data_IF_652920078862
#
_entry.id   IF_652920078862
#
_cell.length_a   1.000
_cell.length_b   1.000
_cell.length_c   1.000
_cell.angle_alpha   90.00
_cell.angle_beta   90.00
_cell.angle_gamma   90.00
#
_symmetry.space_group_name_H-M   'P 1'
#
loop_
_entity.id
_entity.type
_entity.pdbx_description
1 polymer ?
#
# COMPACT_ATOMS: atom_id res chain seq x y z
N UNK A 1 20.92 0.26 -7.12
CA UNK A 1 20.32 1.81 -6.84
C UNK A 1 21.53 2.89 -6.47
N UNK A 2 21.77 4.00 -6.90
CA UNK A 2 22.69 5.22 -6.53
C UNK A 2 22.62 5.82 -5.07
N UNK A 3 23.54 5.11 -4.31
CA UNK A 3 23.62 5.39 -3.04
C UNK A 3 23.48 7.20 -2.33
N UNK A 4 23.57 8.42 -2.88
CA UNK A 4 23.41 9.54 -2.89
C UNK A 4 23.34 10.42 -4.22
N UNK A 5 22.33 11.66 -3.99
CA UNK A 5 22.79 12.51 -4.73
C UNK A 5 23.58 13.66 -4.64
N UNK A 6 23.89 13.85 -5.64
CA UNK A 6 25.29 15.19 -5.87
C UNK A 6 24.40 16.45 -6.06
N UNK A 7 25.01 17.88 -5.99
CA UNK A 7 24.43 18.88 -6.68
C UNK A 7 24.13 19.23 -8.54
N UNK A 8 25.05 17.76 -8.86
CA UNK A 8 24.95 17.84 -10.52
C UNK A 8 24.87 16.15 -11.11
N UNK A 9 24.80 15.28 -9.76
CA UNK A 9 24.92 14.08 -10.33
C UNK A 9 23.99 12.90 -9.05
N UNK A 10 24.96 11.62 -9.10
CA UNK A 10 24.32 10.90 -8.15
C UNK A 10 25.89 9.99 -8.12
N UNK A 11 25.87 9.40 -7.07
CA UNK A 11 27.12 8.31 -7.12
C UNK A 11 26.50 6.93 -6.25
N UNK A 12 27.38 5.80 -6.92
CA UNK A 12 26.90 5.08 -7.60
C UNK A 12 27.69 3.63 -6.07
N UNK A 13 27.42 2.67 -5.48
CA UNK A 13 27.93 1.70 -4.94
C UNK A 13 29.88 1.57 -5.15
N UNK A 14 30.68 1.59 -4.50
CA UNK A 14 31.91 1.94 -5.02
C UNK A 14 32.57 2.80 -5.43
N UNK A 15 31.69 4.42 -5.32
CA UNK A 15 31.76 5.51 -5.53
C UNK A 15 32.42 6.21 -7.10
N UNK A 16 31.63 5.10 -7.75
CA UNK A 16 31.74 6.04 -9.65
C UNK A 16 30.47 7.16 -9.04
N UNK A 17 30.73 8.44 -9.76
CA UNK A 17 29.93 9.54 -10.16
C UNK A 17 29.53 9.59 -11.42
N UNK A 18 28.36 9.74 -11.37
CA UNK A 18 27.88 10.50 -12.74
C UNK A 18 26.83 11.60 -12.84
N UNK A 19 26.98 12.36 -14.00
CA UNK A 19 26.37 13.59 -14.20
C UNK A 19 24.78 13.29 -14.26
N UNK A 20 23.45 13.99 -14.13
CA UNK A 20 22.37 14.05 -14.41
C UNK A 20 21.31 15.42 -14.52
N UNK A 21 20.46 15.13 -15.01
CA UNK A 21 20.03 16.54 -15.20
C UNK A 21 18.76 16.37 -14.05
N UNK A 22 18.05 15.14 -14.01
CA UNK A 22 16.93 14.71 -13.14
C UNK A 22 16.67 13.86 -12.93
N UNK A 23 15.92 13.56 -11.54
CA UNK A 23 15.44 11.99 -10.95
C UNK A 23 13.99 12.05 -11.21
N UNK A 24 13.64 11.36 -11.81
CA UNK A 24 12.14 10.36 -11.97
C UNK A 24 11.75 9.45 -10.70
N UNK A 25 10.74 9.72 -9.77
CA UNK A 25 10.48 8.54 -8.76
C UNK A 25 9.82 7.56 -8.91
N UNK A 26 9.55 7.01 -10.03
CA UNK A 26 8.62 5.70 -10.19
C UNK A 26 8.98 4.64 -8.94
N UNK A 27 8.85 4.89 -7.73
CA UNK A 27 8.97 3.75 -6.67
C UNK A 27 8.14 3.57 -6.04
N UNK A 28 6.72 3.46 -6.81
CA UNK A 28 5.59 3.34 -6.41
C UNK A 28 4.88 4.66 -5.46
N UNK A 29 3.76 4.12 -4.47
CA UNK A 29 2.93 4.60 -4.19
C UNK A 29 2.51 4.15 -2.55
N UNK A 30 2.27 4.88 -1.08
CA UNK A 30 1.71 4.33 -0.39
C UNK A 30 0.24 4.52 -0.25
N UNK A 31 -0.24 3.59 0.83
CA UNK A 31 -2.27 3.97 1.15
C UNK A 31 -2.28 5.47 1.89
N UNK A 32 -3.29 5.61 1.00
CA UNK A 32 -3.84 7.01 2.07
C UNK A 32 -4.31 6.89 3.68
N UNK A 33 -3.96 6.59 4.34
CA UNK A 33 -4.36 6.63 5.79
C UNK A 33 -4.44 6.87 6.96
N UNK A 34 -3.70 8.50 6.28
CA UNK A 34 -3.33 9.73 7.32
C UNK A 34 -5.04 9.32 8.56
N UNK A 35 -5.85 9.93 7.97
CA UNK A 35 -7.26 10.16 8.39
C UNK A 35 -7.50 9.31 9.26
N UNK A 36 -7.04 7.91 9.28
CA UNK A 36 -7.01 6.77 10.04
C UNK A 36 -6.32 6.42 10.80
N UNK A 37 -5.34 7.06 10.88
CA UNK A 37 -4.25 7.07 11.97
C UNK A 37 -4.81 6.53 13.88
N UNK A 38 -5.76 7.43 14.09
CA UNK A 38 -6.20 6.97 15.52
C UNK A 38 -6.57 5.68 15.87
N UNK A 39 -7.10 4.91 14.94
CA UNK A 39 -7.83 3.84 14.27
C UNK A 39 -6.67 2.16 14.32
N UNK A 40 -5.48 2.50 14.99
CA UNK A 40 -4.36 1.73 15.48
C UNK A 40 -4.55 0.19 13.88
N UNK A 41 -4.55 0.82 13.20
CA UNK A 41 -5.25 0.21 11.92
C UNK A 41 -3.90 -0.35 10.71
N UNK A 42 -2.81 -0.19 11.07
CA UNK A 42 -1.41 0.25 10.64
C UNK A 42 -0.20 -0.68 11.16
N UNK A 43 0.40 -1.64 11.08
CA UNK A 43 1.16 -2.00 11.64
C UNK A 43 3.18 -1.28 11.60
N UNK A 44 3.91 -1.57 12.02
CA UNK A 44 5.45 -1.22 12.24
C UNK A 44 6.06 -0.61 11.10
N UNK A 45 5.49 -1.28 10.26
CA UNK A 45 5.78 -1.22 8.80
C UNK A 45 4.66 -0.07 7.90
N UNK A 46 4.31 0.33 8.14
CA UNK A 46 3.11 0.96 7.83
C UNK A 46 2.11 0.54 6.86
N UNK A 47 2.33 -0.63 6.95
CA UNK A 47 1.13 -1.85 6.50
C UNK A 47 -0.07 -2.23 6.88
N UNK A 48 -1.11 -2.46 5.84
CA UNK A 48 -2.37 -1.98 7.01
C UNK A 48 -2.90 -3.38 7.19
N UNK A 49 -3.12 -3.30 8.67
CA UNK A 49 -3.76 -4.76 9.06
C UNK A 49 -4.45 -5.34 9.36
N UNK A 50 -4.97 -6.26 8.08
CA UNK A 50 -5.97 -6.90 7.08
C UNK A 50 -5.77 -8.31 6.75
N UNK A 51 -7.05 -9.14 6.59
CA UNK A 51 -6.68 -10.19 5.92
C UNK A 51 -7.96 -10.73 4.89
N UNK A 52 -7.28 -10.12 3.44
CA UNK A 52 -8.54 -10.27 2.60
C UNK A 52 -9.52 -9.41 2.49
N UNK A 53 -9.06 -8.42 2.99
CA UNK A 53 -10.01 -6.72 3.14
C UNK A 53 -10.74 -6.64 4.59
N UNK A 54 -9.96 -8.06 5.65
CA UNK A 54 -11.08 -7.83 6.54
C UNK A 54 -10.17 -7.44 8.08
N UNK A 55 -10.67 -6.03 8.45
CA UNK A 55 -9.65 -5.27 9.38
C UNK A 55 -9.14 -6.73 10.61
N UNK A 56 -7.63 -6.74 10.77
CA UNK A 56 -7.22 -8.08 12.18
C UNK A 56 -7.31 -6.95 13.25
N UNK A 57 -7.46 -6.05 13.61
CA UNK A 57 -7.17 -4.75 14.80
C UNK A 57 -8.23 -4.04 15.57
N UNK A 58 -9.29 -3.53 14.15
CA UNK A 58 -10.65 -3.36 14.45
C UNK A 58 -11.90 -3.93 14.10
N UNK A 59 -12.68 -4.87 14.71
CA UNK A 59 -14.17 -5.15 14.09
C UNK A 59 -14.82 -4.11 13.57
N UNK A 60 -15.17 -4.63 11.94
CA UNK A 60 -16.30 -3.33 11.58
C UNK A 60 -15.74 -2.76 10.63
N UNK A 61 -14.44 -2.86 10.35
CA UNK A 61 -13.06 -1.95 9.24
C UNK A 61 -12.90 -2.73 8.35
N UNK A 62 -13.29 -2.51 7.08
CA UNK A 62 -12.88 -3.40 5.75
C UNK A 62 -12.41 -2.66 5.05
N UNK A 63 -11.54 -2.75 4.06
CA UNK A 63 -10.46 -2.53 3.44
C UNK A 63 -10.88 -3.31 1.76
N UNK A 64 -10.73 -2.06 0.76
CA UNK A 64 -11.08 -2.64 -0.81
C UNK A 64 -10.00 -1.43 -1.56
N UNK A 65 -9.08 -2.90 -2.26
CA UNK A 65 -8.33 -2.09 -3.46
C UNK A 65 -6.92 -1.79 -2.94
N UNK A 66 -6.86 -2.31 -1.62
CA UNK A 66 -5.55 -2.26 -1.50
C UNK A 66 -3.96 -2.70 -2.39
N UNK A 67 -3.01 -2.78 -2.54
CA UNK A 67 -2.23 -3.24 -3.32
C UNK A 67 -1.60 -4.75 -2.65
N UNK A 68 -1.87 -5.65 -3.23
CA UNK A 68 -1.58 -7.45 -2.70
C UNK A 68 -2.75 -7.56 -1.52
N UNK A 69 -4.07 -7.03 -1.44
CA UNK A 69 -4.87 -7.30 -0.51
C UNK A 69 -5.37 -8.67 -0.18
N UNK A 70 -5.50 -9.57 -1.41
CA UNK A 70 -5.56 -10.79 -1.88
C UNK A 70 -5.02 -11.46 -2.73
N UNK A 71 -4.63 -10.57 -3.72
CA UNK A 71 -3.92 -10.95 -5.06
C UNK A 71 -3.26 -9.65 -5.74
N UNK A 72 -2.11 -9.93 -6.88
CA UNK A 72 -1.82 -8.44 -7.38
C UNK A 72 -2.00 -7.97 -8.04
N UNK A 73 -4.01 -8.38 -8.32
CA UNK A 73 -4.75 -7.43 -9.32
C UNK A 73 -5.42 -6.81 -8.27
N UNK A 74 -5.71 -7.18 -7.13
CA UNK A 74 -6.29 -6.06 -6.16
C UNK A 74 -6.56 -4.65 -6.27
N UNK A 75 -5.22 -4.29 -6.58
CA UNK A 75 -5.50 -2.49 -7.29
C UNK A 75 -5.50 -2.47 -8.30
N UNK A 76 -6.19 -2.78 -8.81
CA UNK A 76 -6.52 -2.86 -10.41
C UNK A 76 -8.21 -2.50 -10.26
N UNK A 77 -8.24 -1.71 -11.83
CA UNK A 77 -10.11 -2.04 -11.73
C UNK A 77 -10.50 -3.22 -12.33
N UNK A 78 -9.61 -4.08 -12.63
CA UNK A 78 -10.90 -5.28 -13.15
C UNK A 78 -10.54 -6.31 -11.72
N UNK A 79 -9.73 -6.39 -10.77
CA UNK A 79 -9.54 -7.23 -9.74
C UNK A 79 -10.30 -6.40 -8.52
N UNK A 80 -10.80 -5.39 -8.57
CA UNK A 80 -11.05 -4.67 -7.58
C UNK A 80 -12.76 -5.02 -6.90
N UNK A 81 -13.20 -5.37 -8.17
CA UNK A 81 -14.78 -6.12 -8.19
C UNK A 81 -14.58 -7.33 -7.39
N UNK A 82 -13.96 -8.77 -7.84
CA UNK A 82 -14.13 -9.60 -7.02
C UNK A 82 -13.77 -9.77 -5.56
N UNK A 83 -12.32 -8.59 -5.21
CA UNK A 83 -12.48 -8.39 -3.53
C UNK A 83 -13.50 -7.30 -2.77
N UNK A 84 -14.07 -6.96 -3.59
CA UNK A 84 -15.60 -6.17 -2.64
C UNK A 84 -16.64 -7.57 -2.98
N UNK A 85 -16.90 -8.22 -3.19
CA UNK A 85 -18.04 -9.03 -3.41
C UNK A 85 -17.76 -10.07 -2.08
N UNK A 86 -15.97 -10.51 -1.96
CA UNK A 86 -15.60 -11.26 -0.57
C UNK A 86 -15.73 -10.24 0.22
N UNK A 87 -15.43 -9.24 0.34
CA UNK A 87 -15.81 -8.05 1.41
C UNK A 87 -17.42 -8.23 1.62
N UNK A 88 -17.99 -8.33 1.25
CA UNK A 88 -19.28 -8.19 1.19
C UNK A 88 -20.12 -8.95 1.91
N UNK A 89 -19.31 -10.36 1.63
CA UNK A 89 -19.79 -11.67 2.94
C UNK A 89 -19.68 -11.60 4.54
N UNK A 90 -18.28 -11.01 4.37
CA UNK A 90 -17.66 -10.54 5.87
C UNK A 90 -18.38 -9.47 6.50
N UNK A 91 -18.98 -8.19 5.59
CA UNK A 91 -19.75 -7.02 6.25
C UNK A 91 -21.03 -7.74 6.47
N UNK A 92 -21.71 -8.82 5.74
CA UNK A 92 -23.20 -9.04 6.04
C UNK A 92 -23.00 -9.52 7.17
N UNK A 93 -22.12 -10.37 7.45
CA UNK A 93 -21.99 -11.29 8.90
C UNK A 93 -21.97 -10.73 10.07
N UNK A 94 -20.73 -9.64 10.25
CA UNK A 94 -20.94 -8.35 10.94
C UNK A 94 -22.18 -7.59 11.16
N UNK A 95 -22.85 -7.43 10.49
CA UNK A 95 -24.17 -6.63 10.67
C UNK A 95 -25.47 -7.32 10.95
N UNK A 96 -25.20 -8.76 10.52
CA UNK A 96 -26.22 -9.66 11.17
C UNK A 96 -27.57 -9.85 9.65
N UNK A 97 -26.84 -9.25 8.58
CA UNK A 97 -27.78 -9.21 7.48
C UNK A 97 -27.45 -10.31 6.57
#
# INVERSE_FOLDING_TARGET
>A
MFERVTSSGVVWPGGAEDQIDGIIFATGFRPNLKPFEPLDILDSQQGVKQHQGVSTSNPGIFFVGLPKQRNFASATLRGVGPDSEQIMDSLHKYLNI
#
